data_IF_154375014978
#
_entry.id   IF_154375014978
#
_cell.length_a   1.000
_cell.length_b   1.000
_cell.length_c   1.000
_cell.angle_alpha   90.00
_cell.angle_beta   90.00
_cell.angle_gamma   90.00
#
_symmetry.space_group_name_H-M   'P 1'
#
loop_
_entity.id
_entity.type
_entity.pdbx_description
1 polymer ?
#
# COMPACT_ATOMS: atom_id res chain seq x y z
N UNK A 1 0.83 -33.08 -12.69
CA UNK A 1 1.45 -31.44 -13.63
C UNK A 1 0.31 -30.85 -13.92
N UNK A 2 -0.40 -30.11 -12.87
CA UNK A 2 -0.98 -28.74 -12.97
C UNK A 2 -0.47 -27.57 -12.14
N UNK A 3 0.41 -26.83 -12.32
CA UNK A 3 0.69 -25.25 -11.40
C UNK A 3 -0.62 -24.69 -11.63
N UNK A 4 -1.54 -24.44 -11.08
CA UNK A 4 -2.23 -23.46 -10.72
C UNK A 4 -1.24 -22.36 -9.96
N UNK A 5 -0.32 -21.79 -10.75
CA UNK A 5 0.24 -20.64 -10.32
C UNK A 5 -0.61 -19.43 -11.05
N UNK A 6 -1.52 -18.97 -9.64
CA UNK A 6 -2.13 -17.92 -9.48
C UNK A 6 -0.93 -16.80 -9.55
N UNK A 7 -0.53 -16.06 -10.72
CA UNK A 7 0.56 -15.71 -11.47
C UNK A 7 -0.34 -14.25 -11.08
N UNK A 8 -0.60 -13.57 -9.98
CA UNK A 8 -0.80 -12.18 -9.94
C UNK A 8 0.58 -10.99 -10.54
N UNK A 9 0.11 -10.66 -11.84
CA UNK A 9 1.44 -10.33 -12.60
C UNK A 9 1.20 -9.14 -11.54
N UNK A 10 2.05 -8.74 -10.69
CA UNK A 10 2.80 -7.33 -9.88
C UNK A 10 3.71 -6.92 -11.05
N UNK A 11 3.75 -7.12 -12.04
CA UNK A 11 4.24 -6.91 -13.53
C UNK A 11 4.02 -5.36 -14.46
N UNK A 12 3.13 -4.64 -13.72
CA UNK A 12 2.97 -3.17 -14.92
C UNK A 12 3.75 -2.03 -13.80
N UNK A 13 5.14 -1.75 -13.81
CA UNK A 13 5.61 -0.40 -13.14
C UNK A 13 4.44 0.68 -13.54
N UNK A 14 3.87 1.39 -12.77
CA UNK A 14 3.39 2.40 -12.88
C UNK A 14 4.43 3.42 -13.42
N UNK A 15 4.69 3.88 -15.18
CA UNK A 15 5.04 4.64 -15.28
C UNK A 15 5.46 6.15 -14.89
N UNK A 16 6.48 6.28 -14.63
CA UNK A 16 6.56 7.53 -13.39
C UNK A 16 7.36 7.27 -12.24
N UNK A 17 7.74 6.34 -11.83
CA UNK A 17 8.44 5.42 -10.63
C UNK A 17 9.29 5.13 -12.02
N UNK A 18 10.54 5.74 -12.20
CA UNK A 18 11.41 5.59 -12.99
C UNK A 18 11.78 3.66 -12.62
N UNK A 19 11.16 3.00 -13.39
CA UNK A 19 12.11 1.91 -14.08
C UNK A 19 13.37 0.92 -13.48
N UNK A 20 13.52 -0.14 -13.06
CA UNK A 20 14.27 -1.05 -12.86
C UNK A 20 14.40 -0.89 -11.14
N UNK A 21 13.40 -1.13 -10.53
CA UNK A 21 13.67 -1.69 -8.62
C UNK A 21 13.44 -2.46 -8.88
N UNK A 22 14.73 -3.19 -7.99
CA UNK A 22 14.59 -4.71 -7.98
C UNK A 22 13.68 -5.47 -7.09
N UNK A 23 13.13 -4.54 -6.23
CA UNK A 23 11.39 -4.60 -5.40
C UNK A 23 10.57 -4.19 -6.14
N UNK A 24 9.56 -4.70 -5.74
CA UNK A 24 8.16 -3.80 -6.45
C UNK A 24 8.13 -3.01 -5.35
N UNK A 25 7.18 -1.78 -5.29
CA UNK A 25 6.82 -0.86 -3.94
C UNK A 25 5.61 -1.83 -3.13
N UNK A 26 5.73 -1.27 -1.93
CA UNK A 26 4.91 -2.28 -0.85
C UNK A 26 5.39 -3.80 -0.69
N UNK A 27 6.65 -3.68 -0.91
CA UNK A 27 6.98 -5.41 -0.99
C UNK A 27 7.53 -5.43 0.71
N UNK A 28 8.30 -4.66 0.82
CA UNK A 28 8.98 -4.34 2.57
C UNK A 28 8.31 -3.86 3.62
N UNK A 29 7.42 -4.66 3.98
CA UNK A 29 6.41 -4.07 5.43
C UNK A 29 7.05 -3.37 6.17
N UNK A 30 8.33 -3.43 6.81
CA UNK A 30 9.55 -2.73 7.73
C UNK A 30 9.88 -1.84 6.81
N UNK A 31 9.70 -1.15 5.74
CA UNK A 31 10.05 -0.36 5.35
C UNK A 31 9.02 0.98 5.16
N UNK A 32 7.53 0.06 4.76
CA UNK A 32 6.48 0.74 4.91
C UNK A 32 5.64 1.43 6.26
N UNK A 33 6.30 0.21 7.29
CA UNK A 33 6.15 1.07 8.68
C UNK A 33 6.81 2.15 9.02
N UNK A 34 8.45 1.95 8.87
CA UNK A 34 8.97 3.23 8.89
C UNK A 34 8.44 4.54 8.34
N UNK A 35 7.80 4.13 7.48
CA UNK A 35 7.33 5.45 6.54
C UNK A 35 6.09 5.99 7.09
N UNK A 36 4.99 5.08 7.58
CA UNK A 36 4.00 5.33 8.38
C UNK A 36 4.29 5.99 9.68
N UNK A 37 5.65 5.60 10.31
CA UNK A 37 6.21 6.72 11.89
C UNK A 37 6.74 7.71 11.23
N UNK A 38 7.33 7.64 10.42
CA UNK A 38 7.63 9.16 9.81
C UNK A 38 6.51 9.84 9.36
N UNK A 39 5.14 9.83 9.18
CA UNK A 39 4.14 10.45 9.15
C UNK A 39 3.35 10.91 10.09
N UNK A 40 2.92 9.49 11.03
CA UNK A 40 1.83 9.39 11.92
C UNK A 40 1.97 9.75 13.15
N UNK A 41 3.76 9.20 13.81
CA UNK A 41 4.28 8.70 15.17
C UNK A 41 5.45 9.75 15.61
N UNK A 42 6.50 9.87 14.70
CA UNK A 42 7.64 10.88 14.80
C UNK A 42 7.04 12.40 14.42
N UNK A 43 6.43 12.38 13.04
CA UNK A 43 6.12 13.49 12.25
C UNK A 43 7.37 13.92 11.14
N UNK A 44 7.19 14.14 10.06
CA UNK A 44 7.90 14.23 9.14
C UNK A 44 9.65 15.46 9.83
N UNK A 45 10.73 14.70 9.32
CA UNK A 45 12.03 15.22 9.70
C UNK A 45 12.26 16.89 8.30
N UNK A 46 12.44 17.87 9.13
CA UNK A 46 12.30 19.13 8.37
C UNK A 46 13.81 18.94 7.21
N UNK A 47 14.45 18.38 7.71
CA UNK A 47 15.98 18.12 6.68
C UNK A 47 15.78 17.00 5.69
N UNK A 48 14.51 16.22 5.67
CA UNK A 48 13.96 15.10 5.15
C UNK A 48 12.57 15.18 4.20
N UNK A 49 12.78 16.04 2.91
CA UNK A 49 11.25 16.01 2.72
C UNK A 49 10.62 14.79 2.32
N UNK A 50 9.35 15.02 2.88
CA UNK A 50 8.47 14.22 2.94
C UNK A 50 8.72 13.87 0.40
N UNK A 51 8.63 12.45 0.43
CA UNK A 51 8.36 12.04 -0.98
C UNK A 51 7.56 11.36 -1.16
N UNK A 52 6.93 11.22 -2.52
CA UNK A 52 5.69 10.22 -3.16
C UNK A 52 5.95 8.98 -2.02
N UNK A 53 7.14 8.49 -1.95
CA UNK A 53 7.03 7.05 -1.66
C UNK A 53 6.99 7.17 -0.32
N UNK A 54 7.30 7.67 -0.06
CA UNK A 54 7.02 7.87 1.66
C UNK A 54 5.16 8.35 2.01
N UNK A 55 4.65 8.89 1.30
CA UNK A 55 3.39 9.38 0.97
C UNK A 55 2.40 7.70 1.28
N UNK A 56 3.13 7.48 -0.18
CA UNK A 56 1.93 6.33 -0.62
C UNK A 56 2.04 5.28 0.09
N UNK A 57 3.47 5.03 0.91
CA UNK A 57 3.75 3.75 1.38
C UNK A 57 3.33 3.96 3.16
N UNK A 58 3.10 5.24 3.47
CA UNK A 58 2.55 5.64 4.79
C UNK A 58 0.86 5.16 4.81
N UNK A 59 0.87 5.78 4.07
CA UNK A 59 -0.97 5.74 3.36
C UNK A 59 -1.29 3.40 3.54
N UNK A 60 -0.78 3.75 2.37
CA UNK A 60 -0.59 1.94 2.34
C UNK A 60 -0.50 0.91 3.23
N UNK A 61 0.27 1.18 4.49
CA UNK A 61 0.35 0.92 5.77
C UNK A 61 -0.25 1.09 6.25
N UNK A 62 -0.79 2.23 6.54
CA UNK A 62 -2.13 2.23 7.60
C UNK A 62 -3.59 1.88 7.00
N UNK A 63 -3.65 1.92 5.93
CA UNK A 63 -4.76 1.04 5.17
C UNK A 63 -4.95 -0.46 5.72
N UNK A 64 -3.56 -1.14 5.37
CA UNK A 64 -3.83 -2.38 5.81
C UNK A 64 -3.60 -2.98 7.60
N UNK A 65 -3.29 -1.77 8.36
CA UNK A 65 -3.44 -1.97 9.47
C UNK A 65 -4.89 -1.71 10.34
N UNK A 66 -5.29 -0.65 9.39
CA UNK A 66 -7.03 -1.10 9.65
C UNK A 66 -8.08 -2.04 9.34
N UNK A 67 -7.36 -2.43 8.38
CA UNK A 67 -8.29 -3.73 7.09
C UNK A 67 -8.06 -5.33 8.10
N UNK A 68 -6.77 -5.22 8.57
CA UNK A 68 -6.31 -6.12 9.57
C UNK A 68 -6.88 -6.34 10.79
N UNK A 69 -7.67 -5.08 11.56
CA UNK A 69 -8.57 -5.09 12.31
C UNK A 69 -9.97 -6.08 12.19
N UNK A 70 -10.86 -5.86 11.01
CA UNK A 70 -11.74 -6.01 10.55
C UNK A 70 -12.16 -7.38 9.89
N UNK A 71 -11.04 -8.08 9.41
CA UNK A 71 -11.06 -9.27 9.11
C UNK A 71 -11.12 -10.48 10.01
N UNK A 72 -10.17 -10.26 11.01
CA UNK A 72 -9.93 -11.16 12.00
C UNK A 72 -11.51 -11.61 12.94
N UNK A 73 -12.51 -11.14 12.14
CA UNK A 73 -13.66 -11.50 12.87
C UNK A 73 -15.28 -12.25 12.10
N UNK A 74 -14.37 -12.94 11.05
CA UNK A 74 -15.52 -13.61 10.36
C UNK A 74 -15.35 -14.59 9.84
N UNK A 75 -16.63 -15.79 9.73
CA UNK A 75 -16.64 -17.06 9.31
C UNK A 75 -15.97 -17.55 7.82
N UNK A 76 -15.25 -18.65 7.90
CA UNK A 76 -14.60 -19.44 7.00
C UNK A 76 -15.13 -20.11 5.87
N UNK A 77 -16.20 -19.64 5.42
CA UNK A 77 -17.37 -20.15 4.35
C UNK A 77 -17.00 -19.30 2.74
N UNK A 78 -16.32 -18.63 2.70
CA UNK A 78 -16.29 -17.74 1.19
C UNK A 78 -14.83 -17.22 0.89
N UNK A 79 -13.64 -17.61 1.80
CA UNK A 79 -12.36 -16.87 1.25
C UNK A 79 -12.40 -16.07 0.15
N UNK A 80 -12.21 -16.23 -1.07
CA UNK A 80 -12.44 -15.63 -2.11
C UNK A 80 -12.85 -14.66 -2.46
N UNK A 81 -14.15 -14.48 -2.22
CA UNK A 81 -15.14 -13.42 -2.47
C UNK A 81 -14.56 -12.23 -1.03
N UNK A 82 -14.71 -12.79 0.02
CA UNK A 82 -14.34 -11.89 1.29
C UNK A 82 -12.60 -10.93 1.29
N UNK A 83 -11.79 -11.82 0.25
CA UNK A 83 -9.97 -11.60 0.37
C UNK A 83 -10.38 -10.18 -0.57
N UNK A 84 -11.63 -10.91 -2.27
CA UNK A 84 -11.26 -9.68 -3.15
C UNK A 84 -11.92 -8.37 -2.96
N UNK A 85 -13.15 -8.62 -1.87
CA UNK A 85 -13.93 -7.37 -1.23
C UNK A 85 -13.20 -6.98 -0.31
N UNK A 86 -12.04 -7.43 0.60
CA UNK A 86 -10.85 -6.83 1.59
C UNK A 86 -10.20 -6.01 0.76
N UNK A 87 -9.66 -6.49 -0.52
CA UNK A 87 -8.23 -5.70 -1.31
C UNK A 87 -9.04 -4.74 -1.43
N UNK A 88 -10.05 -4.30 -2.51
CA UNK A 88 -10.68 -3.40 -2.81
C UNK A 88 -11.26 -2.28 -1.42
N UNK A 89 -11.50 -2.60 -0.52
CA UNK A 89 -11.78 -1.78 0.55
C UNK A 89 -10.00 -1.08 0.76
N UNK A 90 -9.27 -2.19 1.39
CA UNK A 90 -7.52 -1.78 1.64
C UNK A 90 -7.22 -0.70 0.47
N UNK A 91 -7.27 -1.17 -0.58
CA UNK A 91 -6.91 0.19 -2.03
C UNK A 91 -7.55 1.25 -1.67
N UNK A 92 -9.20 1.51 -1.38
CA UNK A 92 -9.74 2.43 -1.75
C UNK A 92 -9.48 3.28 -0.31
N UNK A 93 -8.86 2.42 0.85
CA UNK A 93 -8.60 3.41 2.56
C UNK A 93 -7.18 3.85 1.79
N UNK A 94 -6.20 3.27 1.00
CA UNK A 94 -5.23 3.41 0.68
C UNK A 94 -5.06 5.10 -0.39
N UNK A 95 -6.51 4.76 -1.13
CA UNK A 95 -5.93 6.00 -1.98
C UNK A 95 -6.95 7.26 -1.29
N UNK A 96 -7.63 6.89 -0.34
CA UNK A 96 -8.33 7.90 0.17
C UNK A 96 -7.45 8.79 1.11
N UNK A 97 -6.40 7.85 1.75
CA UNK A 97 -5.38 8.45 3.35
C UNK A 97 -4.50 9.15 2.21
N UNK A 98 -3.81 8.75 0.94
CA UNK A 98 -2.84 9.18 -0.08
C UNK A 98 -3.63 11.00 -0.61
N UNK A 99 -4.83 10.79 -0.49
CA UNK A 99 -5.51 12.18 -1.23
C UNK A 99 -5.30 13.25 0.21
N UNK A 100 -5.49 12.66 1.35
CA UNK A 100 -5.49 13.06 2.61
C UNK A 100 -3.97 13.87 2.48
N UNK A 101 -3.05 13.30 2.97
CA UNK A 101 -1.86 13.73 2.81
C UNK A 101 -1.01 14.68 1.82
N UNK A 102 -1.83 13.78 0.75
CA UNK A 102 -1.30 15.25 -1.01
C UNK A 102 -1.94 16.32 0.06
N UNK A 103 -2.98 17.07 0.25
CA UNK A 103 -3.30 18.25 0.53
C UNK A 103 -2.38 18.67 2.34
N UNK A 104 -2.05 17.57 2.60
CA UNK A 104 -1.46 18.24 3.80
C UNK A 104 0.12 18.33 3.26
N UNK A 105 0.92 17.48 2.81
CA UNK A 105 2.15 17.68 2.10
C UNK A 105 2.28 17.72 0.36
N UNK A 106 1.47 18.98 -0.30
CA UNK A 106 1.74 18.76 -1.46
C UNK A 106 3.12 18.68 -2.58
N UNK A 107 3.31 18.23 -3.59
CA UNK A 107 4.25 17.71 -4.04
C UNK A 107 4.47 18.01 -5.53
N UNK A 108 4.76 19.34 -5.78
CA UNK A 108 4.87 20.07 -7.12
C UNK A 108 5.80 19.31 -7.65
N UNK A 109 5.60 19.23 -8.90
CA UNK A 109 6.02 18.31 -10.46
C UNK A 109 5.86 16.68 -9.90
N UNK A 110 4.93 16.20 -9.07
CA UNK A 110 4.78 14.76 -9.32
C UNK A 110 2.55 14.94 -9.57
N UNK A 111 2.53 14.07 -10.28
CA UNK A 111 1.05 13.31 -10.76
C UNK A 111 0.70 12.74 -9.47
N UNK A 112 -0.38 13.44 -8.81
CA UNK A 112 -0.95 13.23 -7.73
C UNK A 112 -1.75 11.56 -7.78
N UNK A 113 -2.18 11.32 -9.14
CA UNK A 113 -2.76 10.19 -9.11
C UNK A 113 -1.58 9.00 -9.15
N UNK A 114 -0.69 9.19 -9.90
CA UNK A 114 0.42 8.02 -9.91
C UNK A 114 1.35 8.00 -7.88
N UNK A 115 0.76 8.66 -7.13
CA UNK A 115 0.92 8.64 -6.14
C UNK A 115 -0.10 7.75 -5.28
N UNK A 116 -1.60 7.80 -5.64
CA UNK A 116 -2.51 7.09 -5.27
C UNK A 116 -2.38 5.55 -6.06
N UNK A 117 -2.01 5.93 -6.57
CA UNK A 117 -1.94 4.23 -7.79
C UNK A 117 -0.64 3.35 -6.96
N UNK A 118 0.30 3.90 -6.64
CA UNK A 118 1.35 3.32 -5.75
C UNK A 118 0.94 2.72 -4.57
N UNK A 119 0.07 3.87 -3.78
CA UNK A 119 -0.63 3.63 -2.40
C UNK A 119 -1.47 2.66 -2.58
N UNK A 120 -2.46 2.70 -3.80
CA UNK A 120 -3.11 1.39 -3.97
C UNK A 120 -2.22 -0.02 -3.99
N UNK A 121 -1.61 0.03 -5.10
CA UNK A 121 -0.67 -1.30 -5.15
C UNK A 121 0.71 -1.55 -4.25
N UNK A 122 0.79 -0.61 -3.51
CA UNK A 122 1.31 -1.14 -1.95
C UNK A 122 0.44 -1.69 -0.77
N UNK A 123 -0.67 -1.06 -0.63
CA UNK A 123 -1.33 -1.32 -0.18
C UNK A 123 -2.18 -3.27 -0.31
N UNK A 124 -2.16 -3.21 -1.47
CA UNK A 124 -2.63 -4.82 -2.05
C UNK A 124 -1.50 -5.67 -1.86
N UNK A 125 -0.10 -5.43 -1.91
CA UNK A 125 0.78 -6.67 -1.88
C UNK A 125 0.95 -6.57 -0.30
N UNK A 126 1.31 -5.32 0.55
CA UNK A 126 1.13 -5.09 1.97
C UNK A 126 -0.13 -6.70 2.83
N UNK A 127 -0.92 -6.11 2.17
CA UNK A 127 -2.09 -7.07 2.72
C UNK A 127 -2.00 -8.61 2.71
N UNK A 128 -1.37 -8.18 1.03
CA UNK A 128 -1.26 -10.47 0.85
C UNK A 128 0.11 -10.86 1.86
N UNK A 129 0.63 -10.05 2.19
CA UNK A 129 1.96 -10.60 3.11
C UNK A 129 1.25 -11.32 4.35
N UNK A 130 0.50 -9.91 4.71
CA UNK A 130 -0.05 -10.32 6.04
C UNK A 130 -1.17 -11.42 5.83
N UNK A 131 -1.52 -11.77 4.92
CA UNK A 131 -2.45 -13.47 4.69
C UNK A 131 -2.01 -14.57 4.87
N UNK A 132 -0.42 -14.43 4.15
CA UNK A 132 0.53 -15.27 4.24
C UNK A 132 0.97 -16.00 5.36
N UNK A 133 0.95 -14.74 6.63
CA UNK A 133 1.99 -15.37 7.43
C UNK A 133 1.09 -15.73 9.20
N UNK A 134 -0.57 -15.86 8.72
CA UNK A 134 -1.48 -16.34 9.51
C UNK A 134 -1.83 -17.90 8.94
#
# INVERSE_FOLDING_TARGET
>A
MADTGVNFAYGQNIRGFSAFVPVPFGYNPVQMGRYYDAIYVYGPNPNFPISHAVLAGAAAYKAVQESSKVLRTLPNNNLQSFYSQAISEVKANAAREVQILLQRYPLPGVDPMMVIVSAEEGAHRLYDFSMNFD
#
